data_IF_134511909628
#
_entry.id   IF_134511909628
#
_cell.length_a   1.000
_cell.length_b   1.000
_cell.length_c   1.000
_cell.angle_alpha   90.00
_cell.angle_beta   90.00
_cell.angle_gamma   90.00
#
_symmetry.space_group_name_H-M   'P 1'
#
loop_
_entity.id
_entity.type
_entity.pdbx_description
1 polymer ?
#
# COMPACT_ATOMS: atom_id res chain seq x y z
N UNK A 1 3.44 6.41 -15.32
CA UNK A 1 3.82 8.01 -15.20
C UNK A 1 4.54 8.01 -13.50
N UNK A 2 4.17 6.90 -12.96
CA UNK A 2 4.90 7.09 -11.38
C UNK A 2 6.24 6.55 -11.40
N UNK A 3 6.66 5.91 -12.53
CA UNK A 3 8.21 5.90 -12.48
C UNK A 3 8.90 7.02 -12.74
N UNK A 4 8.27 8.25 -12.91
CA UNK A 4 9.20 9.43 -13.14
C UNK A 4 8.92 10.27 -11.94
N UNK A 5 7.77 10.28 -11.41
CA UNK A 5 7.44 10.91 -9.91
C UNK A 5 8.91 10.40 -8.96
N UNK A 6 8.83 8.73 -8.98
CA UNK A 6 9.45 7.91 -8.03
C UNK A 6 11.33 8.46 -8.65
N UNK A 7 11.35 8.65 -9.93
CA UNK A 7 12.81 9.11 -9.70
C UNK A 7 12.72 11.20 -9.60
N UNK A 8 12.28 11.34 -9.97
CA UNK A 8 12.02 12.80 -9.45
C UNK A 8 11.99 13.01 -7.72
N UNK A 9 11.48 12.14 -6.57
CA UNK A 9 11.70 12.54 -5.35
C UNK A 9 12.92 11.78 -4.99
N UNK A 10 13.85 11.60 -5.93
CA UNK A 10 15.22 10.75 -5.52
C UNK A 10 16.27 11.50 -5.80
N UNK A 11 16.30 12.66 -6.55
CA UNK A 11 17.20 13.46 -6.90
C UNK A 11 17.13 14.47 -6.08
N UNK A 12 15.91 15.53 -5.37
CA UNK A 12 16.44 16.73 -4.42
C UNK A 12 16.26 16.56 -3.52
N UNK A 13 17.66 16.97 -2.97
CA UNK A 13 17.71 16.95 -1.25
C UNK A 13 16.15 17.58 -0.19
N UNK A 14 16.07 17.03 0.71
CA UNK A 14 14.71 17.52 1.52
C UNK A 14 15.45 19.47 1.67
N UNK A 15 16.68 19.78 2.26
CA UNK A 15 16.61 21.66 2.14
C UNK A 15 16.37 22.18 0.70
N UNK A 16 17.22 21.78 -0.53
CA UNK A 16 16.57 22.07 -1.69
C UNK A 16 14.90 22.28 -2.02
N UNK A 17 14.38 21.32 -1.47
CA UNK A 17 13.03 20.85 -1.73
C UNK A 17 12.21 21.80 -1.11
N UNK A 18 12.94 22.36 -0.05
CA UNK A 18 11.97 23.04 0.88
C UNK A 18 12.42 24.48 0.45
N UNK A 19 13.37 24.90 0.01
CA UNK A 19 13.91 26.39 -0.46
C UNK A 19 12.88 26.76 -1.75
N UNK A 20 13.05 25.31 -2.83
CA UNK A 20 12.11 25.58 -4.07
C UNK A 20 11.03 26.00 -3.69
N UNK A 21 10.48 25.26 -3.08
CA UNK A 21 8.73 25.84 -2.61
C UNK A 21 8.96 26.78 -1.91
N UNK A 22 9.82 27.35 -1.19
CA UNK A 22 9.62 28.66 -0.54
C UNK A 22 9.67 30.09 -1.40
N UNK A 23 10.95 29.60 -2.27
CA UNK A 23 11.16 30.73 -3.59
C UNK A 23 9.44 30.55 -4.74
N UNK A 24 8.40 29.47 -4.86
CA UNK A 24 7.91 29.59 -5.56
C UNK A 24 6.52 30.32 -4.68
N UNK A 25 6.47 30.08 -3.23
CA UNK A 25 5.45 31.06 -2.51
C UNK A 25 5.76 32.08 -2.61
N UNK A 26 6.90 32.80 -2.37
CA UNK A 26 7.44 34.17 -2.15
C UNK A 26 7.21 34.52 -3.87
N UNK A 27 7.11 34.01 -4.61
CA UNK A 27 7.55 34.87 -6.05
C UNK A 27 5.56 34.44 -6.76
N UNK A 28 5.12 33.96 -6.00
CA UNK A 28 3.20 33.89 -6.10
C UNK A 28 2.89 34.73 -5.26
N UNK A 29 3.43 35.22 -4.46
CA UNK A 29 2.88 36.27 -3.21
C UNK A 29 3.25 37.81 -3.77
N UNK A 30 4.56 37.88 -4.49
CA UNK A 30 4.43 39.34 -5.46
C UNK A 30 3.43 39.22 -6.57
N UNK A 31 2.66 38.42 -7.19
CA UNK A 31 2.05 38.70 -8.04
C UNK A 31 0.75 38.85 -8.07
N UNK A 32 0.54 38.38 -6.72
CA UNK A 32 -1.12 39.12 -6.12
C UNK A 32 -0.67 40.60 -5.59
N UNK A 33 0.23 41.25 -6.01
CA UNK A 33 0.37 42.65 -5.53
C UNK A 33 0.04 43.74 -6.58
N UNK A 34 -0.63 43.44 -7.48
CA UNK A 34 -0.58 44.37 -8.77
C UNK A 34 -1.80 45.44 -8.75
N UNK A 35 -1.54 46.31 -9.26
CA UNK A 35 -2.63 47.62 -9.50
C UNK A 35 -3.48 46.99 -10.69
N UNK A 36 -4.86 46.62 -10.63
CA UNK A 36 -5.97 46.17 -12.11
C UNK A 36 -6.94 46.96 -12.37
N UNK A 37 -7.75 47.44 -13.39
CA UNK A 37 -8.67 48.22 -13.66
C UNK A 37 -10.06 47.66 -13.27
N UNK A 38 -10.78 48.22 -12.99
CA UNK A 38 -12.40 48.32 -11.86
C UNK A 38 -12.51 46.86 -12.58
N UNK A 39 -13.17 46.80 -14.03
CA UNK A 39 -13.73 45.98 -14.60
C UNK A 39 -14.07 44.84 -15.09
N UNK A 40 -12.24 44.23 -14.79
CA UNK A 40 -11.48 42.90 -15.20
C UNK A 40 -10.86 42.55 -13.95
N UNK A 41 -12.00 41.64 -13.00
CA UNK A 41 -11.09 40.76 -11.62
C UNK A 41 -9.66 40.54 -12.51
N UNK A 42 -8.24 40.54 -11.83
CA UNK A 42 -6.73 39.80 -12.49
C UNK A 42 -7.05 38.49 -12.32
N UNK A 43 -7.57 37.88 -14.16
CA UNK A 43 -7.82 36.52 -14.07
C UNK A 43 -5.96 35.85 -13.57
N UNK A 44 -5.03 36.66 -13.81
CA UNK A 44 -3.78 36.46 -13.19
C UNK A 44 -3.71 36.14 -11.42
N UNK A 45 -4.39 37.22 -11.24
CA UNK A 45 -4.58 36.90 -9.21
C UNK A 45 -5.34 35.56 -8.98
N UNK A 46 -5.86 35.50 -9.51
CA UNK A 46 -7.04 34.27 -9.02
C UNK A 46 -5.74 32.86 -9.56
N UNK A 47 -5.36 33.00 -10.80
CA UNK A 47 -4.40 31.67 -11.01
C UNK A 47 -3.48 31.93 -9.93
N UNK A 48 -2.87 32.91 -9.96
CA UNK A 48 -2.05 32.99 -8.77
C UNK A 48 -2.43 32.51 -7.06
N UNK A 49 -3.71 33.11 -6.87
CA UNK A 49 -4.46 32.31 -5.84
C UNK A 49 -4.26 30.73 -5.52
N UNK A 50 -4.72 30.46 -6.57
CA UNK A 50 -5.08 28.83 -6.92
C UNK A 50 -3.60 28.30 -7.22
N UNK A 51 -2.58 28.83 -7.67
CA UNK A 51 -1.41 27.80 -7.56
C UNK A 51 -0.88 27.91 -6.37
N UNK A 52 -0.99 28.84 -5.63
CA UNK A 52 -0.37 29.14 -4.41
C UNK A 52 -0.96 27.92 -3.46
N UNK A 53 -2.43 27.58 -3.32
CA UNK A 53 -2.71 27.04 -2.62
C UNK A 53 -2.35 25.26 -3.21
N UNK A 54 -1.88 25.07 -4.63
CA UNK A 54 -1.15 23.65 -4.84
C UNK A 54 0.24 23.70 -4.60
N UNK A 55 0.72 24.96 -4.54
CA UNK A 55 2.20 24.15 -3.94
C UNK A 55 2.21 24.59 -2.23
N UNK A 56 1.11 24.84 -1.63
CA UNK A 56 0.79 24.79 -0.18
C UNK A 56 0.77 23.17 -0.22
N UNK A 57 -0.29 22.48 -0.84
CA UNK A 57 -0.78 21.20 -0.88
C UNK A 57 0.67 20.06 -1.12
N UNK A 58 1.68 20.48 -2.10
CA UNK A 58 2.91 19.69 -2.41
C UNK A 58 3.58 20.43 -1.42
N UNK A 59 4.12 20.98 -0.10
CA UNK A 59 4.59 21.18 0.97
C UNK A 59 3.97 20.64 1.79
N UNK A 60 2.83 20.24 1.73
CA UNK A 60 2.43 19.66 2.89
C UNK A 60 2.45 17.86 2.58
N UNK A 61 2.36 17.44 1.22
CA UNK A 61 2.95 16.23 0.77
C UNK A 61 4.19 15.56 1.09
N UNK A 62 4.91 16.78 0.70
CA UNK A 62 6.23 16.56 1.05
C UNK A 62 7.24 16.48 2.64
N UNK A 63 6.26 17.31 3.16
CA UNK A 63 6.49 17.38 4.75
C UNK A 63 5.57 16.06 5.39
N UNK A 64 5.06 15.40 4.98
CA UNK A 64 4.01 14.32 5.22
C UNK A 64 5.32 12.94 4.90
N UNK A 65 5.58 12.95 3.37
CA UNK A 65 6.55 11.84 3.33
C UNK A 65 7.88 12.28 3.73
N UNK A 66 8.35 13.22 4.25
CA UNK A 66 9.43 12.97 5.39
C UNK A 66 9.34 12.43 6.65
N UNK A 67 8.44 12.71 6.94
CA UNK A 67 7.68 12.03 8.37
C UNK A 67 7.67 10.96 8.95
N UNK A 68 6.95 10.43 7.49
CA UNK A 68 6.80 8.96 7.17
C UNK A 68 8.49 8.15 6.68
N UNK A 69 9.49 8.66 6.21
CA UNK A 69 10.53 8.22 6.36
C UNK A 69 11.41 8.44 7.28
N UNK A 70 11.34 9.16 8.16
CA UNK A 70 11.70 9.43 9.68
C UNK A 70 11.10 8.28 10.62
N UNK A 71 9.73 7.78 9.94
CA UNK A 71 9.28 6.82 11.29
C UNK A 71 9.66 5.54 10.82
N UNK A 72 9.29 4.96 9.78
CA UNK A 72 10.26 4.07 9.10
C UNK A 72 11.59 3.70 9.44
N UNK A 73 12.52 4.43 9.55
CA UNK A 73 13.90 5.17 9.98
C UNK A 73 14.19 4.51 11.46
N UNK A 74 13.42 4.64 12.60
CA UNK A 74 12.88 4.85 13.29
C UNK A 74 12.68 2.98 14.01
N UNK A 75 11.44 3.37 13.45
CA UNK A 75 11.45 1.66 13.46
C UNK A 75 12.19 0.50 12.97
N UNK A 76 13.09 0.80 12.19
CA UNK A 76 14.25 -0.18 10.97
C UNK A 76 15.40 0.19 12.68
N UNK A 77 15.78 1.12 13.07
CA UNK A 77 16.57 1.20 13.73
C UNK A 77 16.61 0.85 15.36
N UNK A 78 15.40 0.99 15.61
CA UNK A 78 14.68 0.36 16.98
C UNK A 78 14.42 -1.06 17.12
N UNK A 79 14.20 -1.66 16.08
CA UNK A 79 13.74 -2.97 15.98
C UNK A 79 14.38 -4.21 16.76
N UNK A 80 15.53 -4.03 17.43
CA UNK A 80 16.01 -5.10 18.43
C UNK A 80 15.44 -5.17 19.53
N UNK A 81 15.89 -2.98 20.06
CA UNK A 81 15.35 -2.97 21.04
C UNK A 81 14.06 -3.27 21.48
N UNK A 82 12.99 -3.09 20.68
CA UNK A 82 11.74 -3.90 20.37
C UNK A 82 11.28 -4.86 20.26
N UNK A 83 12.23 -6.07 19.83
CA UNK A 83 12.35 -7.41 20.13
C UNK A 83 12.88 -7.58 21.54
N UNK A 84 13.62 -7.06 21.79
CA UNK A 84 13.98 -7.11 23.62
C UNK A 84 13.01 -7.13 24.18
N UNK A 85 12.48 -6.12 24.45
CA UNK A 85 11.34 -5.76 25.06
C UNK A 85 9.86 -7.11 25.41
N UNK A 86 9.71 -7.08 23.78
CA UNK A 86 8.50 -8.10 23.75
C UNK A 86 9.35 -9.39 24.31
N UNK A 87 10.52 -9.77 24.34
CA UNK A 87 10.62 -10.95 24.64
C UNK A 87 10.83 -10.71 26.16
N UNK A 88 11.33 -9.98 26.72
CA UNK A 88 10.87 -9.35 28.15
C UNK A 88 9.71 -9.69 29.20
N UNK A 89 8.73 -8.91 28.47
CA UNK A 89 7.30 -8.67 28.57
C UNK A 89 6.98 -10.13 28.85
N UNK A 90 6.98 -11.46 27.75
CA UNK A 90 6.44 -12.34 27.66
C UNK A 90 7.32 -12.81 29.18
N UNK A 91 8.00 -13.03 29.01
CA UNK A 91 9.31 -13.74 30.50
C UNK A 91 8.18 -13.47 31.68
N UNK A 92 7.79 -12.32 31.32
CA UNK A 92 7.30 -11.31 32.96
C UNK A 92 5.88 -12.07 33.21
N UNK A 93 5.11 -12.39 31.95
CA UNK A 93 4.05 -12.85 31.70
C UNK A 93 3.75 -14.28 32.14
N UNK A 94 4.74 -15.57 31.61
CA UNK A 94 4.49 -16.27 32.33
C UNK A 94 5.51 -16.70 33.61
N UNK A 95 6.31 -16.14 34.02
CA UNK A 95 6.60 -15.69 35.49
C UNK A 95 5.47 -15.46 36.24
N UNK A 96 4.44 -14.78 36.15
CA UNK A 96 3.08 -14.42 36.31
C UNK A 96 2.27 -15.63 36.77
N UNK A 97 2.37 -16.24 35.16
CA UNK A 97 1.66 -17.41 35.00
C UNK A 97 2.02 -18.63 35.92
N UNK A 98 3.00 -18.89 36.22
CA UNK A 98 3.66 -19.84 37.25
C UNK A 98 3.28 -19.63 38.19
N UNK A 99 3.66 -17.97 38.67
CA UNK A 99 3.17 -17.83 40.13
C UNK A 99 1.68 -18.02 41.22
N UNK A 100 0.70 -17.79 40.04
CA UNK A 100 -0.67 -18.14 40.21
C UNK A 100 -0.87 -19.63 40.08
N UNK A 101 -0.10 -20.45 39.56
CA UNK A 101 -0.15 -21.86 39.70
C UNK A 101 0.04 -22.58 41.14
N UNK A 102 1.27 -21.88 41.53
CA UNK A 102 2.30 -22.50 42.77
C UNK A 102 0.86 -22.02 43.78
N UNK A 103 0.32 -21.24 44.01
CA UNK A 103 -0.76 -20.92 45.02
C UNK A 103 -1.95 -21.12 45.00
N UNK A 104 -2.52 -22.72 45.90
CA UNK A 104 -3.38 -23.42 45.75
C UNK A 104 -4.58 -22.68 46.85
N UNK A 105 -4.66 -21.75 47.48
CA UNK A 105 -5.30 -20.34 48.12
C UNK A 105 -5.65 -19.53 47.42
N UNK A 106 -5.77 -19.19 46.43
CA UNK A 106 -5.58 -18.16 45.61
C UNK A 106 -7.38 -18.17 45.28
N UNK A 107 -8.38 -18.81 45.18
CA UNK A 107 -9.63 -19.04 44.68
C UNK A 107 -10.13 -17.57 44.79
N UNK A 108 -10.93 -17.03 43.64
CA UNK A 108 -11.66 -15.86 43.01
C UNK A 108 -10.94 -14.38 42.93
N UNK A 109 -10.41 -14.28 42.26
CA UNK A 109 -10.40 -13.26 41.40
C UNK A 109 -10.43 -13.36 39.84
N UNK A 110 -11.96 -13.41 38.94
CA UNK A 110 -11.83 -13.62 38.02
C UNK A 110 -10.83 -12.36 36.70
N UNK A 111 -9.92 -13.51 36.29
CA UNK A 111 -9.22 -12.25 35.35
C UNK A 111 -10.15 -12.03 34.31
N UNK A 112 -10.72 -10.84 34.28
CA UNK A 112 -10.96 -9.95 32.96
C UNK A 112 -9.76 -9.51 31.78
N UNK A 113 -9.13 -10.63 31.40
CA UNK A 113 -8.05 -10.24 30.63
C UNK A 113 -8.54 -10.96 29.44
N UNK A 114 -9.34 -9.79 28.49
CA UNK A 114 -9.28 -10.10 27.38
C UNK A 114 -7.60 -10.20 26.86
N UNK A 115 -7.55 -12.21 26.51
CA UNK A 115 -6.21 -11.96 25.45
C UNK A 115 -6.85 -11.74 24.28
N UNK A 116 -6.30 -10.59 23.43
CA UNK A 116 -6.68 -10.06 22.27
C UNK A 116 -5.35 -11.43 21.75
N UNK A 117 -6.13 -12.18 21.18
CA UNK A 117 -5.86 -13.19 20.10
C UNK A 117 -4.62 -12.38 18.85
N UNK A 118 -4.48 -11.94 18.47
CA UNK A 118 -3.37 -11.05 17.25
C UNK A 118 -2.44 -11.66 16.83
N UNK A 119 -2.11 -13.41 17.39
CA UNK A 119 -1.03 -14.00 16.43
C UNK A 119 -1.68 -14.70 15.11
N UNK A 120 -2.17 -14.33 14.34
CA UNK A 120 -2.38 -14.92 13.12
C UNK A 120 -2.05 -13.89 12.09
N UNK A 121 -0.33 -13.73 11.25
CA UNK A 121 -0.35 -13.24 10.42
C UNK A 121 0.83 -14.23 10.26
N UNK A 122 0.71 -14.75 8.97
CA UNK A 122 1.82 -15.52 8.19
C UNK A 122 3.32 -14.92 8.29
N UNK A 123 3.90 -15.56 8.29
CA UNK A 123 5.62 -14.94 8.65
C UNK A 123 5.85 -14.28 7.50
N UNK A 124 5.72 -14.88 6.19
CA UNK A 124 5.49 -14.41 5.19
C UNK A 124 4.88 -12.98 4.49
N UNK A 125 3.71 -12.59 5.18
CA UNK A 125 3.33 -11.43 5.52
C UNK A 125 4.01 -10.43 6.25
N UNK A 126 4.90 -10.52 7.60
CA UNK A 126 5.75 -10.09 8.57
C UNK A 126 6.60 -9.94 7.46
N UNK A 127 7.45 -10.98 6.90
CA UNK A 127 8.88 -10.55 6.10
C UNK A 127 8.82 -9.51 5.32
N UNK A 128 7.42 -9.39 4.42
CA UNK A 128 6.91 -8.68 3.29
C UNK A 128 7.20 -7.33 3.39
N UNK A 129 6.29 -7.06 5.14
CA UNK A 129 5.89 -5.75 5.48
C UNK A 129 7.23 -5.13 6.35
N UNK A 130 8.06 -5.39 6.69
CA UNK A 130 9.80 -5.61 7.19
C UNK A 130 10.80 -5.03 5.99
N UNK A 131 10.63 -5.83 4.86
CA UNK A 131 10.98 -5.45 3.85
C UNK A 131 10.50 -4.30 2.85
N UNK A 132 9.10 -3.68 3.12
CA UNK A 132 9.30 -2.98 2.78
C UNK A 132 9.46 -1.48 3.35
N UNK A 133 9.34 -1.68 4.63
CA UNK A 133 9.83 -0.75 5.68
C UNK A 133 11.16 -0.55 5.12
N UNK A 134 12.26 -1.52 5.22
CA UNK A 134 13.29 -0.81 5.04
C UNK A 134 13.78 -0.80 3.70
N UNK A 135 12.87 -0.89 2.82
CA UNK A 135 13.43 -0.20 1.30
C UNK A 135 12.15 1.60 1.74
N UNK A 136 12.04 1.60 2.32
CA UNK A 136 11.56 3.26 2.65
C UNK A 136 12.08 4.23 3.36
N UNK A 137 13.22 3.31 4.12
CA UNK A 137 14.00 3.73 5.36
C UNK A 137 15.88 4.04 4.33
N UNK A 138 15.82 3.89 3.09
CA UNK A 138 17.24 3.83 2.36
C UNK A 138 17.10 5.35 2.21
N UNK A 139 18.05 5.92 2.51
CA UNK A 139 18.07 7.52 2.55
C UNK A 139 19.86 6.77 1.24
N UNK A 140 19.96 7.49 0.14
CA UNK A 140 21.42 7.34 -0.52
C UNK A 140 22.45 8.30 -0.16
N UNK A 141 22.36 8.93 0.64
CA UNK A 141 23.39 9.88 1.35
C UNK A 141 24.59 9.33 2.73
N UNK A 142 25.06 8.26 2.06
CA UNK A 142 26.51 8.55 3.47
C UNK A 142 27.85 8.05 2.11
N UNK A 143 28.10 9.20 1.82
CA UNK A 143 29.76 9.48 1.14
C UNK A 143 30.41 9.65 2.32
N UNK A 144 30.97 8.38 3.05
CA UNK A 144 31.90 8.91 4.36
C UNK A 144 33.39 9.52 3.60
N UNK A 145 32.61 11.14 4.03
CA UNK A 145 33.79 11.94 3.94
C UNK A 145 35.13 11.23 5.11
N UNK A 146 36.26 11.37 4.62
CA UNK A 146 37.83 11.12 5.49
C UNK A 146 38.00 12.05 6.65
N UNK A 147 37.52 11.20 7.92
CA UNK A 147 38.98 11.33 8.95
C UNK A 147 38.63 10.35 10.36
N UNK A 148 39.47 9.54 10.75
CA UNK A 148 39.23 8.42 11.48
C UNK A 148 38.52 7.80 11.97
N UNK A 149 39.02 6.39 12.19
CA UNK A 149 40.00 6.12 12.25
C UNK A 149 40.02 4.59 12.37
N UNK A 150 41.08 3.95 11.90
CA UNK A 150 42.33 2.85 12.33
C UNK A 150 41.98 1.21 11.26
N UNK A 151 42.55 0.85 10.42
CA UNK A 151 42.99 -0.71 10.47
C UNK A 151 42.55 -1.66 10.75
N UNK A 152 41.95 -2.16 9.75
CA UNK A 152 42.07 -3.91 9.62
C UNK A 152 42.25 -4.07 7.76
N UNK A 153 43.40 -4.48 7.02
CA UNK A 153 43.60 -4.61 5.81
C UNK A 153 42.85 -6.34 5.52
N UNK A 154 42.06 -6.50 4.40
CA UNK A 154 41.52 -7.62 3.47
C UNK A 154 40.93 -6.78 2.44
N UNK A 155 41.28 -7.29 0.71
CA UNK A 155 40.49 -6.81 -0.03
C UNK A 155 39.39 -6.55 -0.54
N UNK A 156 38.84 -5.55 -1.27
CA UNK A 156 37.51 -5.43 -1.60
C UNK A 156 37.08 -6.20 -2.61
N UNK A 157 36.71 -6.75 -2.09
CA UNK A 157 35.75 -7.52 -3.60
C UNK A 157 34.08 -7.65 -3.16
N UNK A 158 33.72 -6.06 -4.49
CA UNK A 158 32.56 -6.05 -4.80
C UNK A 158 31.19 -6.59 -5.16
N UNK A 159 30.56 -6.78 -3.95
CA UNK A 159 29.49 -7.39 -4.35
C UNK A 159 28.45 -6.15 -3.60
N UNK A 160 28.43 -5.28 -4.59
CA UNK A 160 27.26 -4.50 -4.43
C UNK A 160 25.78 -4.97 -5.00
N UNK A 161 24.85 -5.44 -3.92
CA UNK A 161 23.68 -6.11 -3.63
C UNK A 161 22.85 -5.56 -5.10
N UNK A 162 23.18 -6.29 -6.44
CA UNK A 162 22.54 -6.09 -7.53
C UNK A 162 21.04 -6.11 -6.65
N UNK A 163 19.53 -5.44 -6.99
CA UNK A 163 18.69 -6.46 -6.91
C UNK A 163 18.63 -7.15 -8.04
N UNK A 164 17.83 -8.53 -7.94
CA UNK A 164 18.12 -9.22 -8.85
C UNK A 164 16.97 -8.94 -10.01
N UNK A 165 17.58 -8.53 -11.20
CA UNK A 165 16.30 -8.23 -12.32
C UNK A 165 15.40 -9.44 -12.39
N UNK A 166 14.31 -9.73 -12.69
CA UNK A 166 13.32 -10.27 -13.73
C UNK A 166 12.77 -10.09 -14.98
N UNK A 167 12.62 -10.57 -15.73
CA UNK A 167 12.15 -10.16 -16.57
C UNK A 167 10.71 -10.62 -17.13
N UNK A 168 10.24 -10.12 -17.38
CA UNK A 168 8.71 -10.05 -17.72
C UNK A 168 8.00 -11.18 -18.52
N UNK A 169 7.28 -11.86 -18.34
CA UNK A 169 6.80 -12.68 -19.76
C UNK A 169 6.22 -12.37 -20.78
N UNK A 170 5.37 -11.13 -20.52
CA UNK A 170 3.98 -10.55 -21.15
C UNK A 170 5.15 -9.51 -21.58
N UNK A 171 5.64 -8.62 -21.48
CA UNK A 171 6.35 -7.47 -21.90
C UNK A 171 7.84 -7.49 -22.08
N UNK A 172 8.18 -8.32 -21.88
CA UNK A 172 9.47 -8.50 -22.30
C UNK A 172 10.71 -7.66 -21.45
N UNK A 173 10.07 -6.69 -20.91
CA UNK A 173 10.92 -5.62 -19.92
C UNK A 173 11.78 -6.22 -18.53
N UNK A 174 13.17 -5.60 -18.24
CA UNK A 174 13.51 -6.23 -17.11
C UNK A 174 12.80 -4.91 -15.80
N UNK A 175 12.63 -6.27 -14.66
CA UNK A 175 11.95 -4.76 -13.42
C UNK A 175 12.25 -6.20 -12.36
N UNK A 176 12.40 -5.11 -11.41
CA UNK A 176 13.27 -5.49 -9.70
C UNK A 176 12.90 -6.48 -9.21
N UNK A 177 13.23 -7.19 -8.52
CA UNK A 177 12.65 -8.40 -8.18
C UNK A 177 11.34 -8.31 -7.37
N UNK A 178 11.53 -7.19 -6.96
CA UNK A 178 10.32 -6.36 -5.68
C UNK A 178 8.87 -5.81 -6.42
N UNK A 179 9.10 -5.42 -7.66
CA UNK A 179 8.06 -5.06 -8.60
C UNK A 179 7.58 -5.93 -9.60
N UNK A 180 8.14 -7.55 -9.35
CA UNK A 180 7.57 -8.47 -10.22
C UNK A 180 6.83 -9.64 -9.23
N UNK A 181 6.03 -10.44 -9.86
CA UNK A 181 5.62 -11.70 -9.10
C UNK A 181 6.11 -12.71 -10.01
N UNK A 182 6.66 -14.02 -9.35
CA UNK A 182 6.52 -15.07 -9.85
C UNK A 182 5.44 -16.22 -9.32
N UNK A 183 5.03 -16.68 -10.46
CA UNK A 183 4.08 -17.67 -10.90
C UNK A 183 4.65 -18.73 -10.34
N UNK A 184 3.55 -19.79 -9.63
CA UNK A 184 3.80 -21.07 -9.75
C UNK A 184 4.41 -21.76 -10.88
N UNK A 185 4.24 -21.46 -12.56
CA UNK A 185 4.76 -22.26 -13.37
C UNK A 185 6.15 -21.05 -13.96
N UNK A 186 6.79 -20.70 -12.88
CA UNK A 186 8.03 -20.18 -12.24
C UNK A 186 8.01 -18.62 -13.84
N UNK A 187 7.38 -18.70 -14.51
CA UNK A 187 7.73 -17.40 -15.20
C UNK A 187 7.21 -15.78 -13.86
N UNK A 188 7.73 -15.06 -14.38
CA UNK A 188 7.97 -13.96 -14.30
C UNK A 188 6.68 -12.71 -14.65
N UNK A 189 6.12 -12.11 -13.99
CA UNK A 189 5.53 -10.78 -14.58
C UNK A 189 5.63 -9.60 -13.68
N UNK A 190 5.54 -8.38 -14.27
CA UNK A 190 5.41 -7.01 -12.93
C UNK A 190 3.97 -6.46 -13.05
N UNK A 191 4.42 -5.63 -12.16
CA UNK A 191 2.91 -5.48 -11.83
C UNK A 191 1.97 -4.51 -12.62
N UNK A 192 2.52 -4.08 -13.68
CA UNK A 192 1.33 -3.49 -14.81
C UNK A 192 1.03 -4.52 -15.73
N UNK A 193 1.58 -5.55 -15.99
CA UNK A 193 0.96 -6.71 -16.66
C UNK A 193 0.10 -7.63 -16.29
N UNK A 194 0.44 -8.20 -14.87
CA UNK A 194 -0.20 -8.52 -14.11
C UNK A 194 -1.69 -7.39 -13.87
N UNK A 195 -1.79 -6.84 -13.10
CA UNK A 195 -3.18 -5.28 -13.17
C UNK A 195 -3.77 -5.49 -14.83
N UNK A 196 -3.46 -5.54 -15.70
CA UNK A 196 -3.95 -5.74 -16.97
C UNK A 196 -4.21 -6.96 -17.28
N UNK A 197 -3.49 -8.06 -16.93
CA UNK A 197 -4.24 -9.33 -17.11
C UNK A 197 -5.78 -9.72 -16.14
N UNK A 198 -5.81 -9.07 -14.78
CA UNK A 198 -6.56 -9.20 -13.91
C UNK A 198 -7.84 -8.30 -14.59
N UNK A 199 -7.31 -7.39 -14.90
CA UNK A 199 -8.63 -6.26 -15.70
C UNK A 199 -8.96 -7.30 -17.31
N UNK A 200 -8.30 -7.70 -17.67
CA UNK A 200 -9.05 -8.48 -18.81
C UNK A 200 -9.74 -9.88 -18.55
N UNK A 201 -9.03 -10.46 -17.33
CA UNK A 201 -10.55 -11.55 -16.67
C UNK A 201 -11.43 -11.52 -16.32
N UNK A 202 -11.72 -9.82 -15.22
CA UNK A 202 -13.05 -9.21 -14.98
C UNK A 202 -13.84 -9.25 -16.29
N UNK A 203 -13.19 -8.97 -16.96
CA UNK A 203 -14.02 -8.32 -18.16
C UNK A 203 -14.56 -9.54 -19.07
N UNK A 204 -13.73 -10.55 -19.33
CA UNK A 204 -13.79 -11.73 -20.36
C UNK A 204 -13.83 -12.77 -19.39
N UNK A 205 -14.95 -13.38 -19.36
CA UNK A 205 -15.16 -14.70 -18.84
C UNK A 205 -14.58 -15.85 -19.14
N UNK A 206 -13.85 -15.42 -20.78
CA UNK A 206 -13.00 -17.27 -20.92
C UNK A 206 -11.33 -16.81 -20.39
N UNK A 207 -11.23 -15.87 -20.09
CA UNK A 207 -9.81 -15.36 -19.03
C UNK A 207 -9.61 -15.53 -17.98
N UNK A 208 -11.29 -15.68 -17.41
CA UNK A 208 -11.29 -16.27 -15.61
C UNK A 208 -11.04 -17.85 -15.77
N UNK A 209 -10.49 -17.99 -14.05
CA UNK A 209 -9.59 -16.93 -13.64
C UNK A 209 -8.19 -16.79 -14.51
N UNK A 210 -7.28 -15.77 -14.09
CA UNK A 210 -6.30 -15.48 -14.61
C UNK A 210 -5.45 -16.63 -14.33
N UNK A 211 -4.50 -17.32 -15.26
CA UNK A 211 -3.87 -18.26 -15.50
C UNK A 211 -2.81 -17.90 -16.28
N UNK A 212 -1.39 -18.67 -15.74
CA UNK A 212 -0.13 -18.61 -16.57
C UNK A 212 0.17 -20.16 -16.60
N UNK A 213 0.54 -20.45 -18.14
CA UNK A 213 0.65 -21.67 -18.65
C UNK A 213 -0.44 -22.65 -18.48
N UNK A 214 -1.53 -22.42 -18.20
CA UNK A 214 -2.80 -23.01 -17.79
C UNK A 214 -3.09 -23.09 -16.15
N UNK A 215 -1.94 -22.78 -15.34
CA UNK A 215 -1.94 -23.24 -14.29
C UNK A 215 -2.63 -21.59 -13.68
N UNK A 216 -3.26 -21.60 -12.33
CA UNK A 216 -4.43 -20.26 -11.69
C UNK A 216 -3.35 -19.50 -10.94
N UNK A 217 -3.16 -18.28 -11.31
CA UNK A 217 -2.78 -17.53 -10.00
C UNK A 217 -2.97 -16.90 -9.28
N UNK A 218 -2.21 -17.50 -8.09
CA UNK A 218 -3.06 -16.97 -6.93
C UNK A 218 -3.34 -15.71 -6.20
N UNK A 219 -4.34 -15.48 -5.86
CA UNK A 219 -4.83 -13.85 -5.52
C UNK A 219 -3.55 -13.67 -4.47
N UNK A 220 -2.93 -14.19 -3.90
CA UNK A 220 -2.19 -13.32 -2.38
C UNK A 220 -1.16 -13.28 -3.18
N UNK A 221 -0.59 -13.48 -4.63
CA UNK A 221 0.93 -13.43 -4.86
C UNK A 221 0.84 -11.92 -5.48
N UNK A 222 -0.45 -11.15 -5.75
CA UNK A 222 -0.70 -10.04 -6.49
C UNK A 222 -1.63 -9.35 -5.94
N UNK A 223 -2.03 -9.35 -4.59
CA UNK A 223 -2.57 -8.45 -3.80
C UNK A 223 -1.97 -7.45 -3.60
N UNK A 224 -0.72 -6.98 -3.27
CA UNK A 224 0.16 -5.87 -3.18
C UNK A 224 0.18 -4.78 -4.99
N UNK A 225 0.42 -5.53 -5.85
CA UNK A 225 0.25 -4.84 -7.38
C UNK A 225 -1.40 -4.41 -7.58
N UNK A 226 -2.92 -4.86 -6.75
CA UNK A 226 -3.71 -4.56 -7.22
C UNK A 226 -4.42 -3.78 -6.54
N UNK A 227 -5.07 -2.17 -7.14
CA UNK A 227 -5.65 -1.46 -6.23
C UNK A 227 -7.01 -2.42 -5.65
N UNK A 228 -7.31 -1.44 -4.45
CA UNK A 228 -8.62 -1.89 -3.73
C UNK A 228 -9.27 -2.00 -4.34
N UNK A 229 -10.00 -1.23 -5.45
CA UNK A 229 -11.25 -1.39 -6.61
C UNK A 229 -11.03 -2.29 -7.52
N UNK A 230 -10.08 -2.71 -8.17
CA UNK A 230 -9.68 -4.05 -8.93
C UNK A 230 -9.84 -5.26 -8.39
N UNK A 231 -9.03 -5.31 -6.55
CA UNK A 231 -9.21 -6.52 -6.12
C UNK A 231 -10.85 -6.41 -5.62
N UNK A 232 -11.71 -5.71 -5.63
CA UNK A 232 -12.76 -5.96 -5.19
C UNK A 232 -13.69 -6.02 -6.03
N UNK A 233 -13.32 -5.85 -7.65
CA UNK A 233 -14.23 -5.93 -8.56
C UNK A 233 -13.71 -7.62 -9.02
N UNK A 234 -12.35 -8.12 -8.71
CA UNK A 234 -11.76 -9.62 -9.06
C UNK A 234 -12.90 -10.44 -8.05
N UNK A 235 -12.65 -10.04 -6.95
CA UNK A 235 -13.61 -11.03 -5.66
C UNK A 235 -14.92 -11.19 -6.11
N UNK A 236 -15.88 -9.79 -6.33
CA UNK A 236 -17.20 -9.75 -7.00
C UNK A 236 -17.24 -10.81 -7.93
N UNK A 237 -16.81 -10.76 -9.34
CA UNK A 237 -16.66 -11.64 -10.66
C UNK A 237 -15.89 -13.01 -9.95
N UNK A 238 -15.03 -13.24 -9.28
CA UNK A 238 -14.99 -14.70 -8.21
C UNK A 238 -16.35 -15.24 -7.64
N UNK A 239 -16.91 -14.31 -6.90
CA UNK A 239 -18.22 -14.75 -6.93
C UNK A 239 -19.25 -15.39 -7.49
N UNK A 240 -19.45 -14.64 -8.39
CA UNK A 240 -20.49 -14.81 -9.75
C UNK A 240 -19.87 -16.08 -10.28
N UNK A 241 -18.60 -16.07 -11.14
CA UNK A 241 -18.56 -17.26 -11.52
C UNK A 241 -18.60 -18.40 -10.67
N UNK A 242 -18.02 -18.98 -9.42
CA UNK A 242 -18.29 -19.65 -8.52
C UNK A 242 -19.89 -19.84 -7.92
N UNK A 243 -20.61 -19.48 -8.17
CA UNK A 243 -22.24 -19.46 -8.55
C UNK A 243 -22.63 -20.29 -9.82
N UNK A 244 -23.50 -21.16 -9.42
CA UNK A 244 -24.01 -21.96 -10.25
C UNK A 244 -25.06 -21.62 -10.67
N UNK A 245 -26.88 -21.02 -9.66
CA UNK A 245 -27.74 -20.31 -10.20
C UNK A 245 -27.41 -18.89 -10.08
N UNK A 246 -26.79 -18.46 -11.37
CA UNK A 246 -26.48 -17.06 -11.63
C UNK A 246 -27.93 -16.09 -11.34
N UNK A 247 -28.24 -15.60 -10.40
CA UNK A 247 -29.24 -14.14 -10.59
C UNK A 247 -28.71 -13.06 -11.36
N UNK A 248 -29.05 -12.66 -12.26
CA UNK A 248 -29.02 -10.73 -12.67
C UNK A 248 -30.45 -10.13 -12.33
N UNK A 249 -29.81 -8.59 -12.23
CA UNK A 249 -31.08 -8.05 -12.04
C UNK A 249 -31.78 -7.81 -13.28
N UNK A 250 -33.14 -7.60 -13.75
CA UNK A 250 -33.88 -7.68 -14.65
C UNK A 250 -33.66 -6.88 -15.58
N UNK A 251 -33.68 -5.75 -14.82
CA UNK A 251 -33.33 -4.50 -15.70
C UNK A 251 -31.95 -4.25 -16.46
N UNK A 252 -32.40 -4.13 -18.05
CA UNK A 252 -31.60 -4.41 -18.96
C UNK A 252 -30.45 -3.58 -19.09
N UNK A 253 -30.51 -1.90 -18.49
CA UNK A 253 -29.50 -1.29 -18.29
C UNK A 253 -28.27 -1.92 -17.26
N UNK A 254 -29.16 -2.27 -16.11
CA UNK A 254 -28.11 -2.60 -14.63
C UNK A 254 -27.80 -4.43 -14.94
N UNK A 255 -28.12 -4.78 -15.39
CA UNK A 255 -27.78 -6.05 -15.47
C UNK A 255 -26.51 -7.10 -14.06
N UNK A 256 -27.27 -6.56 -13.02
CA UNK A 256 -25.96 -6.80 -11.89
C UNK A 256 -26.08 -7.75 -11.24
N UNK A 257 -25.12 -8.41 -11.23
CA UNK A 257 -25.42 -9.85 -10.57
C UNK A 257 -25.63 -9.68 -9.24
N UNK A 258 -26.51 -10.58 -8.70
CA UNK A 258 -27.28 -10.62 -7.78
C UNK A 258 -26.71 -11.54 -6.36
N UNK A 259 -25.74 -11.95 -5.49
CA UNK A 259 -25.16 -13.01 -4.97
C UNK A 259 -26.59 -13.48 -4.11
N UNK A 260 -26.07 -15.00 -3.42
CA UNK A 260 -26.90 -15.77 -2.98
C UNK A 260 -27.28 -15.03 -1.68
N UNK A 261 -26.51 -14.71 -1.03
CA UNK A 261 -26.77 -13.86 0.40
C UNK A 261 -27.93 -12.69 0.56
N UNK A 262 -27.94 -12.26 -0.75
CA UNK A 262 -28.90 -10.88 -1.05
C UNK A 262 -30.35 -10.99 -1.19
N UNK A 263 -30.48 -12.55 -1.81
CA UNK A 263 -31.86 -12.70 -2.67
C UNK A 263 -32.66 -13.19 -1.33
N UNK A 264 -32.26 -13.42 0.27
CA UNK A 264 -33.63 -13.96 1.06
C UNK A 264 -33.59 -12.40 1.89
N UNK A 265 -33.05 -11.21 1.53
CA UNK A 265 -33.35 -10.14 2.08
C UNK A 265 -34.38 -9.09 1.29
N UNK A 266 -34.75 -9.39 0.03
CA UNK A 266 -35.53 -8.20 -0.48
C UNK A 266 -37.00 -8.47 -0.14
N UNK A 267 -37.05 -8.23 1.28
CA UNK A 267 -38.43 -8.08 1.91
C UNK A 267 -38.26 -6.31 2.43
N UNK A 268 -37.44 -5.76 2.40
CA UNK A 268 -37.37 -4.40 2.84
C UNK A 268 -35.82 -3.48 2.50
N UNK A 269 -36.77 -2.56 2.41
CA UNK A 269 -35.05 -1.63 1.14
C UNK A 269 -33.79 -1.27 1.88
N UNK A 270 -33.01 -2.58 2.05
CA UNK A 270 -31.73 -2.41 3.06
C UNK A 270 -30.67 -2.49 2.20
N UNK A 271 -30.08 -1.40 2.06
CA UNK A 271 -28.41 -1.48 1.40
C UNK A 271 -27.45 -2.55 2.30
N UNK A 272 -27.10 -3.48 1.40
CA UNK A 272 -26.29 -4.91 1.52
C UNK A 272 -24.91 -3.90 1.28
N UNK A 273 -24.18 -4.01 1.92
CA UNK A 273 -22.89 -3.81 2.24
C UNK A 273 -21.78 -5.38 2.51
N UNK A 274 -21.05 -5.19 1.21
CA UNK A 274 -19.92 -6.98 1.17
C UNK A 274 -18.58 -5.94 1.15
N UNK A 275 -18.23 -5.87 2.39
CA UNK A 275 -16.62 -5.70 2.50
C UNK A 275 -16.02 -4.13 2.46
N UNK A 276 -17.26 -3.08 2.97
CA UNK A 276 -16.87 -1.79 3.38
C UNK A 276 -17.47 -0.50 2.26
N UNK A 277 -17.75 -1.58 1.35
CA UNK A 277 -17.87 -0.50 0.20
C UNK A 277 -19.29 -0.27 0.39
N UNK A 278 -20.40 0.62 -0.31
CA UNK A 278 -21.29 0.93 -0.75
C UNK A 278 -21.61 1.34 -1.90
N UNK A 279 -22.32 0.06 -2.33
CA UNK A 279 -22.54 -0.20 -3.73
C UNK A 279 -24.30 0.66 -3.48
N UNK A 280 -24.87 1.90 -4.41
CA UNK A 280 -25.74 2.47 -4.31
C UNK A 280 -26.11 1.64 -5.55
N UNK A 281 -27.04 0.92 -5.40
CA UNK A 281 -28.24 0.48 -5.93
C UNK A 281 -29.41 1.69 -5.85
N UNK A 282 -29.85 2.49 -6.71
CA UNK A 282 -30.65 3.21 -6.74
C UNK A 282 -31.82 2.63 -7.40
N UNK A 283 -32.48 1.60 -6.53
CA UNK A 283 -33.62 1.13 -7.37
C UNK A 283 -34.54 1.71 -7.88
N UNK A 284 -34.90 2.16 -9.28
CA UNK A 284 -36.40 2.57 -9.83
C UNK A 284 -37.06 1.47 -9.94
N UNK A 285 -38.35 1.84 -8.62
CA UNK A 285 -39.59 1.05 -9.68
C UNK A 285 -40.12 2.08 -9.70
N UNK A 286 -40.70 1.83 -11.16
CA UNK A 286 -41.95 1.72 -11.80
C UNK A 286 -42.09 0.93 -13.24
#
# INVERSE_FOLDING_TARGET
MDTIAAAMDSEIDPESLALIIEIQLQDLRCMTKGKHTIDHGPDSEVAAQIMEAEVKNLSSFYADKSMSRSIAHALVTDADAIAAHVLQEKQAADDRAFALRDNPQGTRRHPTATASSSASHSKVAEDKINQNLAALAVDEKKIPSAAELSITTADPSASKEKSALRNCVACTSEVASTDSIRCPCSHDYCGDCTTSLFSAAINDESLFPPRCCKEPIPLDLIKPFLSATLLGAYEAKKLEHETLDKTYCHVQTCSTFVPPASRSRMAGNDVIRVGGWSISIRAAIT
#
